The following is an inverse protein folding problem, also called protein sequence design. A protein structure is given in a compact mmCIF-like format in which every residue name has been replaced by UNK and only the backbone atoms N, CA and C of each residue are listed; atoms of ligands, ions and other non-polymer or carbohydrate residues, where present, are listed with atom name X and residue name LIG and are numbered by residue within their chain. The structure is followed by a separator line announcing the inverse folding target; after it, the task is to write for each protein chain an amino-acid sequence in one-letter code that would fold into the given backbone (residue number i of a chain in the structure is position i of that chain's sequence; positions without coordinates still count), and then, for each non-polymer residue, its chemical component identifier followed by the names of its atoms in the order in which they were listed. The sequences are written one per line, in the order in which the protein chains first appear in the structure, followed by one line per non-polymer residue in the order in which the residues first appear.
data_IF_527499173149
#
_entry.id   IF_527499173149
#
_cell.length_a   1.000
_cell.length_b   1.000
_cell.length_c   1.000
_cell.angle_alpha   90.00
_cell.angle_beta   90.00
_cell.angle_gamma   90.00
#
_symmetry.space_group_name_H-M   'P 1'
#
loop_
_entity.id
_entity.type
_entity.pdbx_description
1 polymer ?
#
# COMPACT_ATOMS: atom_id res chain seq x y z
N UNK A 1 -45.11 11.70 -35.14
CA UNK A 1 -45.00 10.53 -34.27
C UNK A 1 -43.56 9.98 -33.30
N UNK A 2 -43.76 10.25 -31.92
CA UNK A 2 -42.70 10.70 -31.11
C UNK A 2 -42.93 9.40 -30.41
N UNK A 3 -41.37 8.36 -30.21
CA UNK A 3 -41.28 7.47 -29.40
C UNK A 3 -39.57 7.80 -28.77
N UNK A 4 -40.47 7.99 -27.37
CA UNK A 4 -39.62 8.50 -26.13
C UNK A 4 -39.47 6.70 -25.87
N UNK A 5 -37.72 6.92 -25.68
CA UNK A 5 -37.23 5.86 -25.31
C UNK A 5 -37.10 6.02 -23.74
N UNK A 6 -37.90 5.32 -22.96
CA UNK A 6 -37.98 5.24 -21.47
C UNK A 6 -36.58 4.40 -20.67
N UNK A 7 -35.56 4.17 -20.99
CA UNK A 7 -34.86 3.47 -20.18
C UNK A 7 -34.65 3.68 -18.95
N UNK A 8 -35.29 3.57 -18.02
CA UNK A 8 -35.47 3.21 -16.39
C UNK A 8 -34.29 2.31 -16.35
N UNK A 9 -33.21 2.53 -15.59
CA UNK A 9 -32.18 1.44 -14.53
C UNK A 9 -32.95 0.84 -13.62
N UNK A 10 -33.26 -0.41 -13.86
CA UNK A 10 -34.02 -0.55 -12.50
C UNK A 10 -33.38 -1.19 -11.17
N UNK A 11 -32.64 0.16 -10.35
CA UNK A 11 -31.97 0.23 -9.36
C UNK A 11 -32.53 -1.43 -8.51
N UNK A 12 -32.12 -2.34 -8.85
CA UNK A 12 -32.13 -3.39 -7.22
C UNK A 12 -32.16 -2.65 -6.08
N UNK A 13 -33.02 -1.92 -5.35
CA UNK A 13 -33.06 -1.25 -4.17
C UNK A 13 -32.70 -3.03 -3.38
N UNK A 14 -31.28 -3.55 -3.11
CA UNK A 14 -31.42 -4.24 -1.81
C UNK A 14 -32.08 -4.39 -0.55
N UNK A 15 -33.26 -5.42 -0.56
CA UNK A 15 -34.02 -5.37 0.43
C UNK A 15 -33.18 -5.79 1.86
N UNK A 16 -32.93 -4.89 2.70
CA UNK A 16 -32.36 -4.25 3.88
C UNK A 16 -33.38 -5.14 4.99
N UNK A 17 -32.53 -6.33 4.94
CA UNK A 17 -33.02 -7.53 5.53
C UNK A 17 -33.38 -7.22 7.19
N UNK A 18 -32.47 -6.64 7.65
CA UNK A 18 -32.34 -6.05 9.11
C UNK A 18 -32.15 -4.75 8.81
N UNK A 19 -32.72 -4.09 10.02
CA UNK A 19 -32.17 -2.26 10.10
C UNK A 19 -31.79 -2.45 11.71
N UNK A 20 -30.89 -2.23 12.44
CA UNK A 20 -30.24 -2.00 13.57
C UNK A 20 -30.70 -0.52 14.21
N UNK A 21 -31.78 -0.36 15.11
CA UNK A 21 -31.98 0.73 15.37
C UNK A 21 -30.39 1.34 15.93
N UNK A 22 -30.07 2.62 15.34
CA UNK A 22 -29.03 3.31 16.08
C UNK A 22 -28.92 3.45 17.34
N UNK A 23 -27.66 2.76 18.26
CA UNK A 23 -27.73 3.16 19.59
C UNK A 23 -28.03 4.71 20.12
N UNK A 24 -28.74 4.70 21.21
CA UNK A 24 -28.92 6.07 21.99
C UNK A 24 -27.26 6.43 21.84
N UNK A 25 -28.11 7.75 21.92
CA UNK A 25 -26.38 8.61 21.59
C UNK A 25 -25.77 8.79 22.90
N UNK A 26 -26.58 8.79 24.43
CA UNK A 26 -25.66 8.48 25.28
C UNK A 26 -24.94 7.47 25.63
N UNK A 27 -25.84 6.02 24.66
CA UNK A 27 -25.13 4.76 25.35
C UNK A 27 -23.68 4.57 24.70
N UNK A 28 -24.17 5.34 22.83
CA UNK A 28 -22.81 5.42 22.31
C UNK A 28 -21.29 6.38 22.82
N UNK A 29 -22.02 7.31 23.51
CA UNK A 29 -21.18 8.09 24.04
C UNK A 29 -20.03 7.56 25.53
N UNK A 30 -21.04 6.57 26.27
CA UNK A 30 -20.48 5.53 27.16
C UNK A 30 -19.65 4.58 26.38
N UNK A 31 -19.88 4.05 25.34
CA UNK A 31 -19.15 3.08 24.89
C UNK A 31 -17.87 3.62 24.36
N UNK A 32 -17.66 4.98 23.62
CA UNK A 32 -16.59 5.69 23.54
C UNK A 32 -15.61 5.85 24.48
N UNK A 33 -16.33 6.49 25.88
CA UNK A 33 -15.41 6.66 26.87
C UNK A 33 -15.29 5.38 27.61
N UNK A 34 -15.40 4.25 27.73
CA UNK A 34 -14.95 2.91 28.21
C UNK A 34 -14.25 2.58 27.45
N UNK A 35 -14.03 2.80 25.53
CA UNK A 35 -13.25 2.03 25.20
C UNK A 35 -11.78 3.12 24.92
N UNK A 36 -12.10 4.04 25.18
CA UNK A 36 -11.18 5.41 24.77
C UNK A 36 -10.36 4.93 26.22
N UNK A 37 -10.95 4.79 27.52
CA UNK A 37 -10.75 4.53 28.82
C UNK A 37 -9.40 3.17 28.92
N UNK A 38 -10.11 1.96 28.18
CA UNK A 38 -9.32 0.92 28.08
C UNK A 38 -8.46 0.88 27.27
N UNK A 39 -8.38 1.19 26.13
CA UNK A 39 -7.33 1.64 25.58
C UNK A 39 -6.13 2.04 26.11
N UNK A 40 -6.53 3.47 26.86
CA UNK A 40 -5.49 4.27 27.52
C UNK A 40 -4.64 3.14 28.98
N UNK A 41 -5.62 2.52 29.22
CA UNK A 41 -5.45 2.15 30.74
C UNK A 41 -4.26 0.53 29.82
N UNK A 42 -4.31 -0.23 28.71
CA UNK A 42 -4.01 -0.76 28.56
C UNK A 42 -2.49 -0.69 27.76
N UNK A 43 -2.40 0.68 27.32
CA UNK A 43 -0.83 1.07 26.77
C UNK A 43 0.12 1.45 27.86
N UNK A 44 -0.76 1.92 28.81
CA UNK A 44 -0.17 2.05 30.11
C UNK A 44 0.54 0.83 31.03
N UNK A 45 -0.33 -0.13 30.72
CA UNK A 45 0.29 -1.08 31.04
C UNK A 45 1.47 -2.02 30.59
N UNK A 46 1.18 -1.72 29.08
CA UNK A 46 2.29 -2.17 28.13
C UNK A 46 3.31 -1.36 28.71
N UNK A 47 3.59 -0.02 28.73
CA UNK A 47 4.58 1.33 29.38
C UNK A 47 4.96 0.62 30.15
N UNK A 48 4.01 0.15 31.38
CA UNK A 48 4.89 -0.16 32.83
C UNK A 48 5.72 -1.62 32.66
N UNK A 49 5.02 -2.50 31.96
CA UNK A 49 5.64 -3.64 31.85
C UNK A 49 7.33 -3.33 30.99
N UNK A 50 7.33 -2.25 29.61
CA UNK A 50 8.60 -2.58 29.25
C UNK A 50 9.46 -0.96 29.95
N UNK A 51 9.18 -0.25 31.30
CA UNK A 51 9.79 -0.11 32.03
C UNK A 51 10.43 -0.96 32.78
N UNK A 52 10.11 -2.34 32.90
CA UNK A 52 10.63 -3.10 33.65
C UNK A 52 11.12 -4.31 33.19
N UNK A 53 11.35 -4.12 31.64
CA UNK A 53 11.85 -5.18 31.06
C UNK A 53 13.59 -4.94 31.12
N UNK A 54 14.41 -6.22 31.36
CA UNK A 54 16.00 -5.97 31.02
C UNK A 54 16.05 -6.55 29.51
N UNK A 55 16.76 -5.83 29.29
CA UNK A 55 17.24 -6.49 27.77
C UNK A 55 18.50 -7.85 27.39
N UNK A 56 18.19 -8.43 27.08
CA UNK A 56 18.54 -9.73 27.23
C UNK A 56 19.59 -10.18 25.92
N UNK A 57 20.87 -10.20 26.17
CA UNK A 57 22.45 -10.02 24.72
C UNK A 57 21.97 -10.85 23.42
N UNK A 58 20.75 -11.52 23.73
CA UNK A 58 20.54 -12.47 22.38
C UNK A 58 19.79 -11.60 21.90
N UNK A 59 19.27 -10.29 21.81
CA UNK A 59 18.50 -9.43 20.64
C UNK A 59 19.12 -8.62 20.04
N UNK A 60 19.04 -8.66 18.57
CA UNK A 60 19.71 -7.26 17.99
C UNK A 60 19.16 -5.76 18.37
N UNK A 61 19.93 -5.24 19.68
CA UNK A 61 19.63 -3.73 20.03
C UNK A 61 19.90 -2.80 18.88
N UNK A 62 19.07 -1.94 18.27
CA UNK A 62 19.96 -0.79 17.86
C UNK A 62 19.53 0.67 19.38
N UNK A 63 20.62 1.05 19.36
CA UNK A 63 20.54 2.57 20.32
C UNK A 63 20.34 3.94 19.15
N UNK A 64 19.13 4.12 19.80
CA UNK A 64 18.88 6.01 18.90
C UNK A 64 19.08 6.74 19.94
N UNK A 65 19.78 8.36 19.86
CA UNK A 65 19.76 9.03 20.33
C UNK A 65 18.71 10.02 20.51
N UNK A 66 17.83 10.11 20.79
CA UNK A 66 16.63 10.74 20.70
C UNK A 66 16.49 12.19 20.93
N UNK A 67 15.86 13.27 20.45
CA UNK A 67 16.05 14.59 20.31
C UNK A 67 15.88 14.48 21.96
N UNK A 68 15.92 15.45 23.02
CA UNK A 68 15.63 15.67 24.09
C UNK A 68 15.44 14.46 25.06
N UNK A 69 15.60 13.37 24.88
CA UNK A 69 15.54 12.78 25.87
C UNK A 69 16.21 11.50 26.00
N UNK A 70 17.93 11.66 24.56
CA UNK A 70 18.75 11.10 24.88
C UNK A 70 18.90 9.76 24.26
N UNK A 71 19.91 8.96 25.25
CA UNK A 71 19.74 7.27 24.40
C UNK A 71 18.47 5.96 24.83
N UNK A 72 17.77 5.84 24.02
CA UNK A 72 16.69 4.22 23.93
C UNK A 72 16.99 3.42 23.28
N UNK A 73 16.63 2.11 23.34
CA UNK A 73 16.45 1.49 22.89
C UNK A 73 15.53 1.65 21.72
N UNK A 74 15.55 0.57 20.87
CA UNK A 74 14.20 0.71 19.63
C UNK A 74 14.01 -0.91 19.76
N UNK A 75 13.06 -0.80 19.65
CA UNK A 75 12.00 -2.34 19.61
C UNK A 75 12.05 -2.54 17.68
N UNK A 76 13.04 -3.84 17.50
CA UNK A 76 13.43 -4.14 15.76
C UNK A 76 12.82 -5.01 15.69
N UNK A 77 12.26 -5.53 16.89
CA UNK A 77 11.46 -7.08 16.53
C UNK A 77 9.84 -7.25 15.51
N UNK A 78 9.79 -5.70 15.55
CA UNK A 78 8.74 -5.60 14.91
C UNK A 78 8.63 -5.54 13.31
N UNK A 79 8.38 -6.96 12.70
CA UNK A 79 8.98 -6.91 11.41
C UNK A 79 8.50 -6.45 10.11
N UNK A 80 7.28 -6.15 10.29
CA UNK A 80 6.79 -4.97 9.52
C UNK A 80 7.21 -3.51 9.50
N UNK A 81 7.62 -2.95 10.51
CA UNK A 81 8.02 -1.68 10.86
C UNK A 81 9.87 -1.80 10.39
N UNK A 82 10.17 -2.71 10.77
CA UNK A 82 11.36 -2.65 10.41
C UNK A 82 11.76 -2.79 8.76
N UNK A 83 11.02 -3.65 8.42
CA UNK A 83 10.96 -3.71 6.52
C UNK A 83 10.18 -2.71 5.90
N UNK A 84 9.70 -2.25 6.38
CA UNK A 84 8.81 -0.91 5.35
C UNK A 84 9.08 0.06 5.94
N UNK A 85 9.68 0.89 6.81
CA UNK A 85 10.30 2.09 7.27
C UNK A 85 11.18 2.45 6.43
N UNK A 86 12.32 1.60 5.84
CA UNK A 86 13.40 1.59 5.18
C UNK A 86 13.22 2.04 3.43
N UNK A 87 11.76 1.34 2.96
CA UNK A 87 11.71 1.37 1.92
C UNK A 87 10.27 2.64 1.69
N UNK A 88 9.75 3.09 2.80
CA UNK A 88 9.06 4.76 2.95
C UNK A 88 10.17 5.72 2.86
N UNK A 89 10.93 5.81 3.42
CA UNK A 89 11.94 6.49 3.41
C UNK A 89 12.44 6.77 1.57
N UNK A 90 12.73 5.71 1.49
CA UNK A 90 13.25 5.59 0.01
C UNK A 90 12.76 5.99 -1.16
N UNK A 91 11.44 5.29 -0.90
CA UNK A 91 9.96 6.02 -1.70
C UNK A 91 9.87 7.53 -1.75
N UNK A 92 9.93 8.69 -0.54
CA UNK A 92 9.69 9.79 -0.47
C UNK A 92 10.24 10.74 -1.61
N UNK A 93 11.54 10.59 -2.07
CA UNK A 93 12.28 11.28 -3.22
C UNK A 93 11.78 10.70 -4.21
N UNK A 94 11.19 9.52 -5.05
CA UNK A 94 10.68 9.06 -5.68
C UNK A 94 9.56 9.97 -6.21
N UNK A 95 8.65 9.78 -4.99
CA UNK A 95 7.16 10.45 -4.89
C UNK A 95 7.43 12.44 -5.76
N UNK A 96 8.38 12.35 -4.66
CA UNK A 96 8.75 13.98 -4.73
C UNK A 96 9.19 14.44 -6.59
N UNK A 97 10.29 13.22 -6.73
CA UNK A 97 10.56 13.60 -8.64
C UNK A 97 9.26 13.10 -9.42
N UNK A 98 8.55 12.28 -8.97
CA UNK A 98 7.69 12.18 -10.02
C UNK A 98 6.33 13.08 -9.58
N UNK A 99 6.04 13.69 -8.77
CA UNK A 99 5.49 15.49 -8.25
C UNK A 99 5.52 16.35 -9.11
N UNK A 100 7.20 16.57 -9.36
CA UNK A 100 7.98 17.50 -9.77
C UNK A 100 8.04 17.43 -11.14
N UNK A 101 8.18 15.89 -11.83
CA UNK A 101 7.66 15.64 -13.48
C UNK A 101 6.32 16.05 -13.76
N UNK A 102 5.59 15.43 -13.18
CA UNK A 102 4.00 15.64 -13.53
C UNK A 102 3.32 16.96 -13.22
N UNK A 103 4.26 17.64 -12.45
CA UNK A 103 3.80 19.22 -12.17
C UNK A 103 3.97 20.10 -12.89
N UNK A 104 5.29 20.04 -13.21
CA UNK A 104 6.28 21.40 -13.85
C UNK A 104 6.23 20.30 -15.53
N UNK A 105 6.82 19.23 -15.35
CA UNK A 105 7.05 18.96 -16.79
C UNK A 105 5.71 18.47 -17.76
N UNK A 106 4.58 18.42 -16.88
CA UNK A 106 3.72 18.53 -17.85
C UNK A 106 2.74 19.62 -18.62
N UNK A 107 3.33 20.87 -17.90
CA UNK A 107 3.38 22.06 -18.96
C UNK A 107 4.07 22.27 -19.84
N UNK A 108 5.19 21.28 -20.18
CA UNK A 108 6.52 21.72 -20.97
C UNK A 108 6.22 20.75 -22.19
N UNK A 109 5.77 19.36 -21.84
CA UNK A 109 6.00 18.12 -22.68
C UNK A 109 4.20 17.69 -23.26
N UNK A 110 3.98 17.30 -24.26
CA UNK A 110 3.19 16.15 -24.61
C UNK A 110 2.93 15.24 -23.34
N UNK A 111 1.70 14.52 -23.24
CA UNK A 111 0.79 13.33 -22.59
C UNK A 111 1.76 12.32 -22.75
N UNK A 112 2.35 12.32 -24.60
CA UNK A 112 2.63 10.69 -24.88
C UNK A 112 3.97 10.67 -24.21
N UNK A 113 4.72 12.08 -24.96
CA UNK A 113 6.35 12.36 -23.92
C UNK A 113 5.93 11.83 -22.57
N UNK A 114 5.62 12.37 -22.15
CA UNK A 114 5.10 12.21 -20.46
C UNK A 114 4.87 10.72 -19.87
N UNK A 115 4.10 9.95 -20.67
CA UNK A 115 4.24 8.72 -20.79
C UNK A 115 5.49 7.87 -20.53
N UNK A 116 6.04 8.11 -22.01
CA UNK A 116 7.26 7.37 -21.92
C UNK A 116 8.54 7.66 -21.10
N UNK A 117 8.30 9.00 -20.53
CA UNK A 117 9.75 9.37 -19.24
C UNK A 117 9.17 8.57 -17.81
N UNK A 118 7.69 8.98 -17.95
CA UNK A 118 7.62 8.11 -16.42
C UNK A 118 7.66 6.66 -16.76
N UNK A 119 7.60 5.87 -17.44
CA UNK A 119 7.85 4.69 -17.55
C UNK A 119 9.37 4.34 -17.58
N UNK A 120 10.51 4.95 -18.13
CA UNK A 120 11.59 5.40 -18.29
C UNK A 120 12.58 5.17 -16.53
N UNK A 121 11.73 6.73 -15.94
CA UNK A 121 12.82 6.98 -14.86
C UNK A 121 11.90 5.78 -13.61
N UNK A 122 10.75 5.37 -14.01
CA UNK A 122 10.30 4.92 -13.11
C UNK A 122 10.62 3.56 -12.75
N UNK A 123 10.84 2.65 -13.90
CA UNK A 123 11.87 1.53 -14.04
C UNK A 123 12.90 1.37 -13.53
N UNK A 124 13.81 2.48 -13.74
CA UNK A 124 15.11 2.77 -13.44
C UNK A 124 15.01 2.55 -11.85
N UNK A 125 13.96 3.72 -11.26
CA UNK A 125 13.80 3.88 -10.01
C UNK A 125 13.58 2.56 -9.02
N UNK A 126 12.76 1.68 -9.73
CA UNK A 126 12.20 0.04 -9.54
C UNK A 126 13.31 -0.78 -9.55
N UNK A 127 14.24 -0.21 -9.94
CA UNK A 127 15.69 -1.25 -10.34
C UNK A 127 16.58 -1.01 -8.53
N UNK A 128 15.60 0.49 -8.59
CA UNK A 128 16.85 0.57 -7.33
C UNK A 128 16.81 0.50 -5.42
N UNK A 129 14.77 0.61 -5.82
CA UNK A 129 14.32 0.43 -4.91
C UNK A 129 13.89 -0.95 -4.09
N UNK A 130 13.67 -1.94 -5.52
CA UNK A 130 13.29 -3.07 -5.05
C UNK A 130 14.28 -4.27 -5.54
N UNK A 131 14.33 -4.36 -6.79
CA UNK A 131 15.81 -5.01 -7.43
C UNK A 131 15.52 -4.96 -8.48
N UNK A 132 16.85 -5.03 -9.86
CA UNK A 132 17.00 -5.57 -11.12
C UNK A 132 15.87 -6.51 -11.04
N UNK A 133 16.15 -7.72 -10.52
CA UNK A 133 15.54 -9.53 -10.86
C UNK A 133 14.37 -8.80 -11.17
N UNK A 134 13.57 -8.57 -9.63
CA UNK A 134 12.03 -8.48 -9.78
C UNK A 134 11.90 -7.26 -10.64
N UNK A 135 12.20 -6.14 -10.89
CA UNK A 135 11.98 -5.35 -12.54
C UNK A 135 12.04 -6.40 -13.58
N UNK A 136 12.83 -7.27 -14.10
CA UNK A 136 13.10 -8.18 -15.23
C UNK A 136 11.73 -9.36 -14.79
N UNK A 137 11.55 -9.59 -13.81
CA UNK A 137 10.22 -10.67 -13.37
C UNK A 137 9.18 -9.88 -13.50
N UNK A 138 8.73 -9.04 -13.29
CA UNK A 138 7.32 -8.05 -13.57
C UNK A 138 7.52 -7.80 -15.31
N UNK A 139 8.08 -7.10 -15.79
CA UNK A 139 7.95 -6.79 -17.35
C UNK A 139 8.22 -7.97 -17.97
N UNK A 140 8.48 -9.58 -17.56
CA UNK A 140 8.57 -10.43 -18.26
C UNK A 140 7.14 -11.17 -18.43
N UNK A 141 6.62 -11.08 -17.08
CA UNK A 141 5.06 -11.41 -16.84
C UNK A 141 4.34 -10.52 -17.26
N UNK A 142 4.17 -9.13 -17.23
CA UNK A 142 3.31 -8.36 -17.90
C UNK A 142 3.29 -8.88 -19.28
N UNK A 143 4.36 -8.53 -20.16
CA UNK A 143 4.85 -9.19 -21.07
C UNK A 143 4.00 -10.18 -21.61
N UNK A 144 4.29 -11.65 -20.98
CA UNK A 144 3.48 -12.69 -20.89
C UNK A 144 1.67 -13.17 -20.98
N UNK A 145 1.21 -12.04 -20.04
CA UNK A 145 -0.18 -11.66 -19.56
C UNK A 145 -0.78 -10.80 -21.26
N UNK A 146 0.31 -9.84 -22.20
CA UNK A 146 -0.42 -9.17 -22.67
C UNK A 146 -0.31 -9.86 -23.85
N UNK A 147 1.05 -10.72 -24.22
CA UNK A 147 0.24 -11.09 -25.74
C UNK A 147 -0.83 -12.48 -25.42
N UNK A 148 -0.35 -13.27 -24.09
CA UNK A 148 -1.47 -14.33 -24.32
C UNK A 148 -2.85 -13.91 -24.26
N UNK A 149 -3.68 -12.72 -23.54
CA UNK A 149 -4.73 -12.17 -23.29
C UNK A 149 -5.11 -11.42 -25.35
N UNK A 150 -3.90 -10.91 -25.80
CA UNK A 150 -4.21 -10.67 -27.13
C UNK A 150 -4.79 -11.10 -27.92
N UNK A 151 -3.39 -12.53 -27.53
CA UNK A 151 -3.69 -13.11 -28.96
C UNK A 151 -4.85 -14.70 -28.75
N UNK A 152 -5.36 -14.66 -27.52
CA UNK A 152 -6.18 -15.71 -27.40
C UNK A 152 -7.23 -15.32 -27.19
N UNK A 153 -7.82 -14.18 -26.27
CA UNK A 153 -9.32 -13.53 -26.61
C UNK A 153 -9.74 -13.80 -25.43
N UNK A 154 -9.27 -14.73 -24.09
CA UNK A 154 -10.04 -15.43 -23.23
C UNK A 154 -9.54 -14.69 -21.75
N UNK A 155 -10.80 -14.05 -21.10
CA UNK A 155 -9.87 -13.63 -19.42
C UNK A 155 -9.22 -14.70 -18.26
N UNK A 156 -10.23 -16.03 -18.52
CA UNK A 156 -9.34 -17.05 -18.67
C UNK A 156 -7.36 -17.10 -18.39
N UNK A 157 -7.55 -16.99 -19.42
CA UNK A 157 -5.82 -16.96 -19.74
C UNK A 157 -5.11 -15.76 -19.39
N UNK A 158 -5.29 -14.73 -18.92
CA UNK A 158 -4.96 -13.40 -17.65
C UNK A 158 -4.98 -14.26 -16.41
N UNK A 159 -5.86 -15.07 -15.93
CA UNK A 159 -5.72 -15.77 -15.06
C UNK A 159 -4.69 -17.17 -14.76
N UNK A 160 -4.81 -18.02 -15.72
CA UNK A 160 -3.89 -18.82 -15.70
C UNK A 160 -2.25 -18.29 -15.54
N UNK A 161 -1.85 -17.14 -16.79
CA UNK A 161 -1.16 -16.65 -17.00
C UNK A 161 0.01 -15.51 -15.28
N UNK A 162 -1.45 -15.55 -14.82
CA UNK A 162 -0.84 -14.80 -13.44
C UNK A 162 -0.45 -15.51 -12.46
N UNK A 163 -1.16 -17.04 -12.17
CA UNK A 163 -0.62 -17.96 -11.37
C UNK A 163 1.04 -18.35 -10.80
N UNK A 164 1.70 -18.43 -12.12
CA UNK A 164 2.95 -18.35 -11.88
C UNK A 164 3.48 -17.94 -11.01
N UNK A 165 3.71 -16.78 -11.15
CA UNK A 165 4.30 -15.43 -10.23
C UNK A 165 4.09 -15.83 -8.78
N UNK A 166 2.49 -15.61 -8.80
CA UNK A 166 1.91 -15.46 -7.72
C UNK A 166 2.43 -16.90 -6.48
N UNK A 167 2.24 -18.44 -7.05
CA UNK A 167 3.33 -19.18 -7.06
C UNK A 167 4.39 -19.07 -5.97
N UNK A 168 5.19 -18.60 -7.11
CA UNK A 168 7.01 -17.91 -7.08
C UNK A 168 7.17 -16.93 -5.92
N UNK A 169 5.96 -15.68 -5.96
CA UNK A 169 5.87 -14.92 -4.86
C UNK A 169 5.36 -15.34 -3.72
N UNK A 170 4.42 -15.88 -3.34
CA UNK A 170 3.85 -17.13 -2.20
C UNK A 170 5.13 -18.08 -1.43
N UNK A 171 5.42 -18.60 -2.33
CA UNK A 171 6.40 -20.00 -1.90
C UNK A 171 7.84 -19.80 -1.53
N UNK A 172 8.44 -18.77 -2.88
CA UNK A 172 9.87 -18.85 -2.95
C UNK A 172 10.30 -17.05 -2.26
N UNK A 173 9.51 -16.36 -1.87
CA UNK A 173 9.91 -14.89 -1.76
C UNK A 173 11.24 -14.73 -1.18
N UNK A 174 12.18 -15.41 0.05
CA UNK A 174 13.15 -15.45 0.30
C UNK A 174 14.06 -15.65 -0.57
N UNK A 175 13.87 -16.53 -1.90
CA UNK A 175 14.84 -16.83 -2.65
C UNK A 175 14.60 -15.46 -3.83
N UNK A 176 13.54 -14.61 -3.61
CA UNK A 176 13.69 -13.40 -4.62
C UNK A 176 14.02 -11.86 -4.07
N UNK A 177 14.02 -11.80 -2.67
CA UNK A 177 14.34 -10.68 -2.11
C UNK A 177 14.90 -11.56 -0.77
N UNK A 178 15.70 -10.71 -0.06
CA UNK A 178 15.95 -11.20 1.74
C UNK A 178 15.16 -10.69 2.30
N UNK A 179 14.46 -9.19 1.61
CA UNK A 179 13.27 -8.48 2.41
C UNK A 179 11.99 -9.38 1.28
N UNK A 180 10.96 -10.58 1.92
CA UNK A 180 9.82 -10.64 1.29
C UNK A 180 8.77 -9.71 1.13
N UNK A 181 9.02 -8.65 2.13
CA UNK A 181 7.93 -7.50 2.11
C UNK A 181 7.91 -7.15 0.71
N UNK A 182 8.78 -6.65 0.16
CA UNK A 182 9.54 -6.12 -1.05
C UNK A 182 8.94 -6.97 -2.37
N UNK A 183 8.84 -8.20 -2.06
CA UNK A 183 8.86 -9.09 -3.12
C UNK A 183 7.02 -9.07 -3.53
N UNK A 184 6.72 -8.68 -2.41
CA UNK A 184 4.90 -9.11 -2.19
C UNK A 184 4.01 -7.75 -2.88
N UNK A 185 4.84 -6.17 -1.98
CA UNK A 185 4.28 -5.06 -2.50
C UNK A 185 4.87 -4.90 -4.02
N UNK A 186 5.91 -4.81 -4.57
CA UNK A 186 5.75 -4.66 -5.77
C UNK A 186 5.25 -5.65 -7.15
N UNK A 187 5.40 -7.24 -6.92
CA UNK A 187 5.18 -7.98 -7.71
C UNK A 187 3.63 -8.04 -7.84
N UNK A 188 3.25 -8.22 -6.65
CA UNK A 188 1.81 -8.15 -6.99
C UNK A 188 1.14 -7.08 -7.13
N UNK A 189 1.46 -5.46 -6.69
CA UNK A 189 0.74 -4.45 -7.33
C UNK A 189 0.75 -4.29 -8.86
N UNK A 190 2.06 -4.23 -9.09
CA UNK A 190 2.02 -4.49 -11.21
C UNK A 190 1.54 -5.67 -11.27
N UNK A 191 1.49 -6.75 -10.57
CA UNK A 191 0.26 -7.39 -11.48
C UNK A 191 -0.84 -7.41 -11.37
N UNK A 192 -1.38 -6.76 -10.29
CA UNK A 192 -3.17 -6.44 -10.47
C UNK A 192 -3.18 -5.10 -11.08
N UNK A 193 -2.00 -4.32 -11.39
CA UNK A 193 -2.19 -3.44 -13.03
C UNK A 193 -1.71 -4.44 -14.38
N UNK A 194 -1.55 -5.23 -14.73
CA UNK A 194 -1.25 -6.35 -15.67
C UNK A 194 -2.43 -6.73 -15.65
N UNK A 195 -3.07 -7.64 -14.74
CA UNK A 195 -4.50 -8.13 -14.66
C UNK A 195 -5.32 -7.52 -15.03
N UNK A 196 -5.87 -5.95 -14.82
CA UNK A 196 -6.59 -4.56 -14.49
C UNK A 196 -6.90 -4.40 -15.72
N UNK A 197 -5.52 -4.33 -16.47
CA UNK A 197 -5.47 -3.26 -18.00
C UNK A 197 -6.20 -4.42 -19.12
N UNK A 198 -5.51 -5.90 -18.66
CA UNK A 198 -5.67 -6.87 -19.95
C UNK A 198 -6.99 -7.31 -19.82
N UNK A 199 -7.52 -7.61 -18.88
CA UNK A 199 -9.21 -7.98 -18.53
C UNK A 199 -9.94 -6.72 -18.99
N UNK A 200 -10.11 -5.34 -18.85
CA UNK A 200 -10.43 -4.34 -19.56
C UNK A 200 -10.27 -4.40 -21.22
N UNK A 201 -9.39 -4.20 -21.55
CA UNK A 201 -8.99 -4.28 -23.06
C UNK A 201 -9.38 -5.30 -23.45
N UNK A 202 -9.95 -6.66 -22.94
CA UNK A 202 -10.56 -7.58 -23.53
C UNK A 202 -12.28 -7.54 -23.39
N UNK A 203 -12.48 -6.80 -22.16
CA UNK A 203 -13.82 -6.48 -22.54
C UNK A 203 -14.61 -4.82 -23.48
N UNK A 204 -13.23 -4.24 -24.19
CA UNK A 204 -13.62 -3.39 -24.92
C UNK A 204 -13.37 -1.78 -24.28
N UNK A 205 -12.69 -1.76 -23.57
CA UNK A 205 -12.34 -0.85 -22.86
C UNK A 205 -10.87 -0.11 -23.75
N UNK A 206 -10.57 -0.05 -24.77
CA UNK A 206 -10.07 0.38 -25.58
C UNK A 206 -9.81 1.97 -25.52
N UNK A 207 -9.00 2.86 -25.44
CA UNK A 207 -8.66 3.91 -25.89
C UNK A 207 -8.53 4.23 -27.48
N UNK A 208 -9.39 5.49 -27.74
CA UNK A 208 -9.10 5.67 -29.67
C UNK A 208 -7.57 5.84 -29.60
N UNK A 209 -6.76 6.24 -28.66
CA UNK A 209 -5.23 6.71 -29.10
C UNK A 209 -4.53 5.69 -29.29
N UNK A 210 -4.79 4.36 -28.68
CA UNK A 210 -3.72 2.79 -28.61
C UNK A 210 -4.42 2.26 -29.81
N UNK A 211 -4.14 2.94 -30.56
CA UNK A 211 -5.33 2.21 -32.32
C UNK A 211 -4.20 1.14 -32.11
N UNK A 212 -2.64 0.84 -31.84
CA UNK A 212 -1.91 -0.42 -32.11
C UNK A 212 -1.71 -1.12 -31.36
N UNK A 213 -0.89 -2.20 -31.33
CA UNK A 213 -0.86 -2.95 -30.45
C UNK A 213 0.50 -2.56 -29.52
N UNK A 214 1.36 -1.68 -30.08
CA UNK A 214 3.29 -1.14 -29.53
C UNK A 214 1.93 0.03 -28.72
N UNK A 215 1.14 0.59 -29.09
CA UNK A 215 0.76 1.65 -28.05
C UNK A 215 -0.11 1.42 -26.78
N UNK A 216 -0.86 0.47 -26.81
CA UNK A 216 -1.69 -0.85 -26.15
C UNK A 216 -0.31 -0.93 -25.25
N UNK A 217 0.54 -1.93 -25.80
CA UNK A 217 1.66 -2.18 -24.80
C UNK A 217 2.25 -1.20 -24.00
N UNK A 218 2.82 -0.18 -24.41
CA UNK A 218 3.38 1.08 -23.90
C UNK A 218 2.36 1.84 -22.63
N UNK A 219 0.83 1.49 -22.93
CA UNK A 219 -0.25 2.34 -21.84
C UNK A 219 -0.34 1.29 -21.05
N UNK A 220 -0.18 -0.19 -20.99
CA UNK A 220 0.23 -1.06 -20.01
C UNK A 220 1.32 -1.04 -19.07
N UNK A 221 2.45 -0.50 -19.51
CA UNK A 221 3.53 -0.06 -18.98
C UNK A 221 3.23 0.94 -18.09
N UNK A 222 3.12 1.93 -19.21
CA UNK A 222 2.92 2.89 -17.90
C UNK A 222 1.68 3.12 -17.14
N UNK A 223 0.75 2.09 -17.25
CA UNK A 223 -0.31 2.16 -15.97
C UNK A 223 0.29 1.29 -15.01
N UNK A 224 1.02 0.11 -14.78
CA UNK A 224 1.71 -0.73 -14.12
C UNK A 224 3.03 0.09 -13.36
N UNK A 225 3.54 0.55 -13.99
CA UNK A 225 4.55 1.92 -13.69
C UNK A 225 4.30 3.08 -13.25
N UNK A 226 3.20 3.07 -12.64
CA UNK A 226 2.83 4.53 -12.37
C UNK A 226 3.13 4.36 -11.02
N UNK A 227 3.97 5.31 -10.43
CA UNK A 227 4.65 5.75 -9.13
C UNK A 227 3.36 5.31 -7.94
N UNK A 228 2.75 6.15 -8.02
CA UNK A 228 1.35 6.03 -6.85
C UNK A 228 0.57 4.75 -6.64
N UNK A 229 0.85 3.67 -7.77
CA UNK A 229 0.30 2.88 -7.74
C UNK A 229 0.91 1.63 -7.82
N UNK A 230 1.97 1.15 -7.97
CA UNK A 230 3.57 0.46 -8.08
C UNK A 230 3.48 -0.31 -6.26
N UNK A 231 3.02 0.38 -5.24
CA UNK A 231 3.15 0.41 -3.96
C UNK A 231 2.52 0.47 -3.11
N UNK A 232 1.13 1.29 -3.25
CA UNK A 232 0.28 1.47 -2.21
C UNK A 232 -1.15 2.00 -2.38
N UNK A 233 -1.54 1.96 -3.31
CA UNK A 233 -2.59 2.12 -4.34
C UNK A 233 -3.45 0.82 -5.43
N UNK A 234 -4.05 0.05 -5.08
CA UNK A 234 -5.09 -0.63 -5.72
C UNK A 234 -5.80 0.50 -6.80
N UNK A 235 -5.67 0.65 -7.82
CA UNK A 235 -6.67 1.63 -8.87
C UNK A 235 -6.67 0.70 -10.08
N UNK A 236 -7.97 0.46 -10.19
CA UNK A 236 -8.33 -0.42 -11.35
C UNK A 236 -8.39 0.50 -12.50
N UNK A 237 -7.61 0.02 -13.74
CA UNK A 237 -7.17 0.27 -15.09
C UNK A 237 -8.33 1.61 -15.84
N UNK A 238 -9.90 1.71 -15.23
CA UNK A 238 -10.81 2.63 -15.65
C UNK A 238 -10.78 3.97 -15.16
N UNK A 239 -10.41 3.63 -13.73
CA UNK A 239 -10.41 4.79 -12.77
C UNK A 239 -8.80 5.69 -12.63
N UNK A 240 -7.76 4.74 -13.52
CA UNK A 240 -6.69 5.21 -13.75
C UNK A 240 -6.79 6.05 -14.79
N UNK A 241 -7.69 5.53 -16.48
CA UNK A 241 -7.56 6.37 -17.03
C UNK A 241 -8.55 7.53 -16.86
N UNK A 242 -9.45 7.59 -16.09
CA UNK A 242 -10.19 8.61 -15.68
C UNK A 242 -9.77 9.93 -14.94
N UNK A 243 -8.31 8.95 -13.63
CA UNK A 243 -7.38 10.50 -13.18
C UNK A 243 -6.83 11.16 -13.97
N UNK A 244 -6.60 10.38 -15.10
CA UNK A 244 -5.58 11.00 -16.08
C UNK A 244 -6.02 11.85 -16.45
N UNK A 245 -6.83 11.89 -17.47
CA UNK A 245 -8.11 12.73 -18.00
C UNK A 245 -8.55 13.70 -17.32
N UNK A 246 -8.69 14.01 -16.00
CA UNK A 246 -9.13 14.72 -15.07
C UNK A 246 -8.23 15.59 -14.74
N UNK A 247 -7.04 15.17 -15.05
CA UNK A 247 -5.67 15.66 -14.38
C UNK A 247 -5.34 17.32 -14.34
N UNK A 248 -5.76 18.37 -15.47
CA UNK A 248 -5.66 19.35 -16.03
C UNK A 248 -7.02 20.14 -15.64
N UNK A 249 -8.33 19.80 -15.02
CA UNK A 249 -8.70 20.13 -14.72
C UNK A 249 -9.53 21.10 -13.27
N UNK A 250 -8.70 19.53 -12.44
CA UNK A 250 -8.34 19.25 -11.15
C UNK A 250 -7.74 20.30 -10.37
N UNK A 251 -7.94 21.35 -9.87
CA UNK A 251 -7.63 22.55 -8.48
C UNK A 251 -7.51 21.22 -7.41
N UNK A 252 -6.41 21.97 -6.50
CA UNK A 252 -5.11 21.38 -5.90
C UNK A 252 -5.84 21.81 -4.65
N UNK A 253 -6.28 21.24 -3.91
CA UNK A 253 -6.94 21.80 -2.49
C UNK A 253 -5.43 21.25 -1.58
N UNK A 254 -4.43 22.45 -1.54
CA UNK A 254 -3.63 22.36 -0.86
C UNK A 254 -3.93 22.26 1.01
N UNK A 255 -4.63 22.96 1.53
CA UNK A 255 -5.12 22.72 2.91
C UNK A 255 -5.24 21.18 3.21
N UNK A 256 -5.80 20.58 2.39
CA UNK A 256 -6.27 19.17 2.78
C UNK A 256 -4.73 18.21 2.21
N UNK A 257 -4.14 18.60 1.41
CA UNK A 257 -2.83 17.63 1.04
C UNK A 257 -1.99 18.21 2.41
N UNK A 258 -1.77 19.04 2.66
CA UNK A 258 -1.05 19.26 4.24
C UNK A 258 -1.19 19.18 5.35
N UNK A 259 -2.77 18.80 5.44
CA UNK A 259 -3.25 18.33 6.48
C UNK A 259 -3.15 16.43 6.48
N UNK A 260 -3.20 16.15 5.19
CA UNK A 260 -3.03 14.67 4.90
C UNK A 260 -1.67 14.32 5.30
N UNK A 261 -0.25 15.47 4.99
CA UNK A 261 0.84 14.86 4.99
C UNK A 261 1.25 15.30 6.50
N UNK A 262 0.64 16.26 7.39
CA UNK A 262 0.73 15.72 8.97
C UNK A 262 -0.03 14.99 9.29
N UNK A 263 -0.68 14.63 9.09
CA UNK A 263 -1.67 13.52 9.84
C UNK A 263 -0.93 11.91 9.59
N UNK A 264 -0.14 11.56 8.63
CA UNK A 264 0.69 10.35 8.14
C UNK A 264 1.96 10.75 9.20
N UNK A 265 2.40 12.10 9.08
CA UNK A 265 3.75 11.73 9.65
C UNK A 265 3.80 12.18 11.39
N UNK A 266 2.74 12.45 11.62
CA UNK A 266 1.98 12.63 13.25
C UNK A 266 1.68 11.06 13.36
N UNK A 267 1.02 9.91 12.96
CA UNK A 267 0.78 9.03 12.89
C UNK A 267 2.34 7.71 12.75
N UNK A 268 3.42 8.15 12.06
CA UNK A 268 4.91 7.53 11.94
C UNK A 268 5.28 8.43 13.12
N UNK A 269 5.42 9.07 13.51
CA UNK A 269 6.32 9.62 14.59
C UNK A 269 5.58 8.66 16.06
N UNK A 270 4.63 8.84 16.05
CA UNK A 270 3.44 8.11 17.05
C UNK A 270 3.76 6.83 17.15
N UNK A 271 4.31 5.51 16.23
CA UNK A 271 4.47 4.78 16.32
C UNK A 271 6.27 4.77 16.36
N UNK A 272 6.80 5.30 15.59
CA UNK A 272 8.02 5.51 15.86
C UNK A 272 8.64 5.34 17.35
N UNK A 273 8.12 6.88 18.06
CA UNK A 273 8.23 7.27 19.64
C UNK A 273 7.74 5.61 20.59
N UNK A 274 6.72 4.91 19.96
CA UNK A 274 6.11 3.82 20.21
C UNK A 274 7.04 2.62 20.43
N UNK A 275 7.74 2.80 19.66
CA UNK A 275 8.89 1.26 19.81
C UNK A 275 9.71 1.42 20.37
N UNK A 276 9.94 2.97 21.04
CA UNK A 276 11.52 3.54 21.97
C UNK A 276 10.88 3.47 23.18
N UNK A 277 9.71 3.19 23.42
CA UNK A 277 9.14 3.31 24.60
C UNK A 277 8.21 2.23 25.23
N UNK A 278 7.54 1.32 24.06
CA UNK A 278 6.69 0.30 24.67
C UNK A 278 7.43 -1.26 23.53
N UNK A 279 7.84 -1.81 24.30
CA UNK A 279 9.10 -2.96 23.66
C UNK A 279 7.84 -4.59 23.48
N UNK A 280 6.56 -4.02 23.17
CA UNK A 280 6.07 -5.51 23.48
C UNK A 280 5.69 -6.27 22.52
N UNK A 281 6.26 -6.26 21.19
CA UNK A 281 6.91 -7.83 20.90
C UNK A 281 7.84 -8.19 21.32
N UNK A 282 9.18 -7.81 21.63
CA UNK A 282 10.42 -8.13 22.55
C UNK A 282 9.81 -8.97 23.81
N UNK A 283 8.81 -8.08 24.60
CA UNK A 283 8.51 -8.95 25.91
C UNK A 283 7.78 -10.24 25.23
N UNK A 284 7.04 -10.24 24.41
CA UNK A 284 6.78 -11.43 24.31
C UNK A 284 6.89 -12.56 23.27
N UNK A 285 8.19 -12.27 22.95
CA UNK A 285 9.49 -13.20 22.46
C UNK A 285 10.14 -13.75 23.34
N UNK A 286 10.17 -12.88 24.94
CA UNK A 286 10.90 -13.38 25.73
C UNK A 286 9.65 -13.88 26.51
N UNK A 287 9.51 -15.69 26.43
CA UNK A 287 8.39 -16.09 26.93
C UNK A 287 8.87 -16.45 28.69
N UNK A 288 9.79 -16.76 28.95
CA UNK A 288 10.56 -16.56 30.22
C UNK A 288 9.74 -15.34 31.59
N UNK A 289 10.12 -14.24 30.63
CA UNK A 289 9.43 -13.55 31.15
C UNK A 289 8.23 -12.91 30.93
N UNK A 290 7.67 -13.15 29.99
CA UNK A 290 6.36 -13.11 29.62
C UNK A 290 4.96 -13.66 30.52
N UNK A 291 5.79 -15.47 30.70
CA UNK A 291 4.77 -16.07 31.63
C UNK A 291 4.53 -15.37 32.63
N UNK A 292 5.58 -14.37 33.27
CA UNK A 292 6.08 -14.05 34.78
C UNK A 292 5.15 -12.67 35.02
N UNK A 293 4.95 -12.09 33.65
CA UNK A 293 3.74 -11.03 33.94
C UNK A 293 2.82 -10.87 34.79
N UNK A 294 1.72 -9.92 35.18
CA UNK A 294 0.48 -9.58 35.97
C UNK A 294 -0.33 -9.77 34.41
N UNK A 295 -1.35 -10.40 34.62
CA UNK A 295 -2.70 -10.70 33.54
C UNK A 295 -2.91 -10.00 33.25
N UNK A 296 -2.96 -8.36 34.11
CA UNK A 296 -2.96 -7.15 33.28
C UNK A 296 -2.36 -6.43 32.22
N UNK A 297 -0.71 -6.88 32.80
CA UNK A 297 0.16 -6.28 31.43
C UNK A 297 -0.21 -7.34 30.17
N UNK A 298 0.01 -8.24 30.82
CA UNK A 298 -0.14 -9.81 30.29
C UNK A 298 -0.63 -9.63 28.74
N UNK A 299 -2.19 -9.25 29.25
CA UNK A 299 -3.08 -9.49 28.52
C UNK A 299 -3.29 -7.88 27.27
N UNK A 300 -2.44 -7.06 28.36
CA UNK A 300 -2.19 -5.72 27.03
C UNK A 300 -1.35 -5.63 26.32
N UNK A 301 -0.22 -6.45 26.12
CA UNK A 301 0.47 -7.03 25.52
C UNK A 301 0.51 -7.34 24.08
N UNK A 302 -0.92 -8.47 24.80
CA UNK A 302 -1.34 -9.05 23.32
C UNK A 302 -2.38 -8.06 22.37
N UNK A 303 -2.52 -7.26 22.63
CA UNK A 303 -3.67 -6.42 22.16
C UNK A 303 -2.88 -5.38 21.49
N UNK A 304 -1.58 -5.46 22.05
CA UNK A 304 -1.10 -5.03 21.27
C UNK A 304 0.30 -5.16 19.84
N UNK A 305 -0.30 -5.96 19.27
CA UNK A 305 0.08 -6.73 18.68
C UNK A 305 -0.57 -6.46 17.44
#
# INVERSE_FOLDING_TARGET
MTITDNQSKVMTKRRILFQYPALPTIELGLCYIIVGCSMIYAWSQVLIASNKYEFQYWHSIRINRLPLIGERYMDESNWEWTSWTPIGFMLLPFFILHSIIFNIGGSFVSDNTLQYITIFYSVTYSCFLFSKWLVILSLTQGTLIFFAAYYFRHQLIVWFCSMPILYLSLRYSYHLSPNPLIVVIFICYTLLSYISFNLEMLNGAKRPEDNTLLKCYIRMLFYAFYPPYMTTLVVIYPEFERQMRQRHTKTRNWQRVIFFALRITFWWLLIYLMLHFMYFEWILYDIDYAQNLPKNEFVSLGMAL
#
